data_IF_842079223328
#
_entry.id   IF_842079223328
#
_cell.length_a   1.000
_cell.length_b   1.000
_cell.length_c   1.000
_cell.angle_alpha   90.00
_cell.angle_beta   90.00
_cell.angle_gamma   90.00
#
_symmetry.space_group_name_H-M   'P 1'
#
loop_
_entity.id
_entity.type
_entity.pdbx_description
1 polymer ?
#
# COMPACT_ATOMS: atom_id res chain seq x y z
N UNK A 1 -24.74 -4.45 18.29
CA UNK A 1 -24.60 -4.62 16.96
C UNK A 1 -22.92 -5.09 17.28
N UNK A 2 -22.82 -6.49 17.19
CA UNK A 2 -21.48 -7.37 16.80
C UNK A 2 -20.15 -6.87 15.87
N UNK A 3 -19.49 -5.93 16.74
CA UNK A 3 -18.54 -5.14 15.83
C UNK A 3 -17.27 -6.40 15.43
N UNK A 4 -17.10 -6.32 14.07
CA UNK A 4 -16.49 -7.36 13.47
C UNK A 4 -14.86 -6.28 13.25
N UNK A 5 -14.09 -6.88 14.77
CA UNK A 5 -12.83 -5.38 14.52
C UNK A 5 -12.12 -5.64 13.53
N UNK A 6 -11.85 -6.71 12.93
CA UNK A 6 -10.84 -6.57 11.41
C UNK A 6 -11.60 -5.84 10.57
N UNK A 7 -12.71 -6.48 10.06
CA UNK A 7 -13.43 -5.75 9.08
C UNK A 7 -13.62 -4.20 8.67
N UNK A 8 -13.78 -3.34 10.56
CA UNK A 8 -13.99 -2.41 10.39
C UNK A 8 -12.65 -1.61 10.53
N UNK A 9 -11.43 -2.01 10.97
CA UNK A 9 -10.12 -1.48 10.45
C UNK A 9 -9.83 -1.42 8.82
N UNK A 10 -9.90 -2.61 8.15
CA UNK A 10 -10.02 -2.62 6.85
C UNK A 10 -10.87 -1.53 6.64
N UNK A 11 -11.47 -1.29 6.70
CA UNK A 11 -12.91 -0.24 5.93
C UNK A 11 -12.21 0.99 6.14
N UNK A 12 -12.15 1.43 7.26
CA UNK A 12 -11.35 2.65 8.12
C UNK A 12 -10.18 2.83 6.83
N UNK A 13 -9.20 2.23 6.76
CA UNK A 13 -7.96 2.28 6.37
C UNK A 13 -8.59 2.71 4.41
N UNK A 14 -9.31 1.86 3.95
CA UNK A 14 -9.93 2.58 2.84
C UNK A 14 -10.48 3.42 2.13
N UNK A 15 -11.10 3.74 3.21
CA UNK A 15 -11.94 5.14 3.73
C UNK A 15 -10.92 6.32 3.75
N UNK A 16 -9.75 6.29 4.34
CA UNK A 16 -8.61 6.90 4.63
C UNK A 16 -8.01 7.50 3.69
N UNK A 17 -7.50 5.74 2.38
CA UNK A 17 -6.58 6.21 1.43
C UNK A 17 -7.57 6.87 0.57
N UNK A 18 -8.88 6.67 0.73
CA UNK A 18 -9.80 7.57 -0.73
C UNK A 18 -9.37 8.71 -0.27
N UNK A 19 -9.86 9.40 0.73
CA UNK A 19 -9.74 10.52 1.48
C UNK A 19 -8.49 11.43 0.93
N UNK A 20 -7.36 10.66 1.40
CA UNK A 20 -5.83 10.93 1.11
C UNK A 20 -5.83 11.26 -0.89
N UNK A 21 -5.72 10.32 -1.48
CA UNK A 21 -5.45 10.36 -2.26
C UNK A 21 -6.71 11.78 -3.60
N UNK A 22 -7.71 11.25 -2.84
CA UNK A 22 -8.77 12.89 -3.33
C UNK A 22 -8.24 14.34 -3.02
N UNK A 23 -8.17 13.99 -2.00
CA UNK A 23 -7.57 15.23 -1.82
C UNK A 23 -6.44 15.73 -2.10
N UNK A 24 -5.36 14.71 -3.09
CA UNK A 24 -4.13 15.11 -4.02
C UNK A 24 -4.86 15.32 -5.48
N UNK A 25 -6.38 15.65 -5.76
CA UNK A 25 -6.26 15.30 -6.83
C UNK A 25 -6.15 14.29 -7.63
N UNK A 26 -6.52 12.39 -6.89
CA UNK A 26 -6.79 11.73 -7.93
C UNK A 26 -8.68 11.46 -8.20
N UNK A 27 -8.88 11.08 -9.12
CA UNK A 27 -10.18 10.39 -9.72
C UNK A 27 -9.47 9.05 -8.88
N UNK A 28 -10.91 8.15 -7.55
CA UNK A 28 -10.51 7.01 -7.07
C UNK A 28 -11.48 5.93 -7.66
N UNK A 29 -11.49 4.84 -8.09
CA UNK A 29 -12.31 3.93 -8.48
C UNK A 29 -12.09 2.64 -7.89
N UNK A 30 -13.42 2.28 -7.65
CA UNK A 30 -14.01 1.04 -6.73
C UNK A 30 -13.87 -0.06 -7.80
N UNK A 31 -13.31 -1.41 -7.18
CA UNK A 31 -13.76 -2.44 -8.18
C UNK A 31 -15.07 -3.15 -7.79
N UNK A 32 -15.95 -3.38 -8.69
CA UNK A 32 -17.17 -3.80 -8.39
C UNK A 32 -17.16 -5.22 -7.90
N UNK A 33 -16.51 -5.68 -7.38
CA UNK A 33 -15.65 -7.18 -6.32
C UNK A 33 -15.01 -7.61 -5.32
N UNK A 34 -15.51 -8.30 -4.80
CA UNK A 34 -14.42 -8.39 -3.50
C UNK A 34 -13.42 -9.42 -3.98
N UNK A 35 -13.16 -9.70 -4.85
CA UNK A 35 -11.88 -10.88 -5.40
C UNK A 35 -11.05 -10.01 -6.17
N UNK A 36 -10.95 -8.82 -6.52
CA UNK A 36 -10.21 -7.91 -6.59
C UNK A 36 -8.68 -8.12 -5.92
N UNK A 37 -7.17 -8.08 -6.61
CA UNK A 37 -5.97 -8.24 -5.68
C UNK A 37 -6.21 -6.57 -4.94
N UNK A 38 -6.91 -5.56 -5.36
CA UNK A 38 -6.60 -4.00 -4.87
C UNK A 38 -7.65 -3.71 -4.36
N UNK A 39 -7.92 -2.66 -3.54
CA UNK A 39 -9.08 -1.78 -2.85
C UNK A 39 -9.68 -0.92 -3.81
N UNK A 40 -8.50 -0.01 -4.43
CA UNK A 40 -9.02 0.76 -5.13
C UNK A 40 -8.00 1.13 -6.37
N UNK A 41 -8.72 1.86 -7.04
CA UNK A 41 -7.69 2.65 -8.16
C UNK A 41 -7.33 3.82 -8.59
N UNK A 42 -6.24 4.33 -8.45
CA UNK A 42 -6.08 5.98 -8.31
C UNK A 42 -5.44 6.26 -9.57
N UNK A 43 -6.67 7.41 -10.25
CA UNK A 43 -6.14 7.87 -11.64
C UNK A 43 -5.82 9.18 -11.91
N UNK A 44 -4.77 9.52 -12.59
CA UNK A 44 -4.54 10.91 -12.83
C UNK A 44 -4.17 10.60 -13.52
N UNK A 45 -4.09 12.35 -14.78
CA UNK A 45 -2.93 12.37 -15.88
C UNK A 45 -2.78 11.24 -16.91
N UNK A 46 -3.84 10.31 -17.20
CA UNK A 46 -3.70 9.03 -18.16
C UNK A 46 -3.27 7.71 -17.51
N UNK A 47 -2.26 8.19 -16.31
CA UNK A 47 -1.98 6.76 -15.20
C UNK A 47 -3.17 6.62 -14.34
N UNK A 48 -3.02 5.07 -14.06
CA UNK A 48 -4.12 3.95 -13.36
C UNK A 48 -2.78 3.59 -12.21
N UNK A 49 -2.98 3.31 -11.07
CA UNK A 49 -2.38 2.97 -10.34
C UNK A 49 -3.44 1.89 -9.22
N UNK A 50 -3.02 0.36 -9.18
CA UNK A 50 -4.01 -0.25 -8.74
C UNK A 50 -3.64 -0.18 -7.78
N UNK A 51 -4.52 -0.26 -6.06
CA UNK A 51 -4.09 0.18 -4.73
C UNK A 51 -4.62 -0.67 -3.68
N UNK A 52 -3.58 -1.60 -3.23
CA UNK A 52 -3.87 -2.52 -2.12
C UNK A 52 -3.47 -1.47 -0.70
N UNK A 53 -4.56 -1.35 0.24
CA UNK A 53 -4.34 -0.80 1.05
C UNK A 53 -4.37 -1.83 2.72
N UNK A 54 -3.33 -1.28 3.56
CA UNK A 54 -3.42 -1.97 4.87
C UNK A 54 -3.29 -0.91 5.74
N UNK A 55 -4.61 -1.48 6.92
CA UNK A 55 -4.07 -0.75 8.23
C UNK A 55 -3.16 -1.50 9.15
N UNK A 56 -2.17 -0.39 9.77
CA UNK A 56 -1.57 -0.54 10.47
C UNK A 56 -0.42 0.12 11.48
N UNK A 57 -0.89 0.33 12.77
CA UNK A 57 -0.52 0.82 13.97
C UNK A 57 1.65 0.42 14.29
N UNK A 58 2.03 1.81 14.26
CA UNK A 58 2.82 1.64 14.67
C UNK A 58 3.36 1.10 16.01
N UNK A 59 4.42 0.60 16.32
CA UNK A 59 5.40 -0.30 17.15
C UNK A 59 6.68 0.51 16.85
N UNK A 60 6.70 1.09 18.47
CA UNK A 60 8.26 1.21 18.82
C UNK A 60 8.89 2.07 18.06
N UNK A 61 8.14 3.30 17.31
CA UNK A 61 8.47 4.59 16.09
C UNK A 61 8.15 4.09 15.03
N UNK A 62 7.89 2.88 14.50
CA UNK A 62 7.78 2.33 12.93
C UNK A 62 6.67 1.51 12.71
N UNK A 63 6.33 1.96 11.37
CA UNK A 63 4.82 0.58 10.73
C UNK A 63 5.98 0.17 10.08
N UNK A 64 5.97 -1.40 9.86
CA UNK A 64 6.36 -2.66 9.73
C UNK A 64 5.03 -3.05 9.07
N UNK A 65 5.61 -3.45 7.51
CA UNK A 65 4.84 -4.42 6.45
C UNK A 65 5.53 -5.51 5.89
N UNK A 66 4.75 -7.11 6.52
CA UNK A 66 5.50 -7.88 5.49
C UNK A 66 4.30 -8.53 4.41
N UNK A 67 5.26 -7.92 3.41
CA UNK A 67 4.51 -8.66 2.22
C UNK A 67 4.28 -10.22 1.75
N UNK A 68 3.51 -10.58 2.58
CA UNK A 68 2.89 -11.85 2.58
C UNK A 68 1.23 -11.95 2.68
N UNK A 69 0.56 -12.60 2.40
CA UNK A 69 -0.51 -13.01 2.37
C UNK A 69 -0.98 -14.17 3.37
N UNK A 70 -1.81 -13.91 4.81
CA UNK A 70 -1.89 -14.91 5.99
C UNK A 70 -3.48 -15.21 5.39
N UNK A 71 -3.96 -16.48 5.85
CA UNK A 71 -4.73 -16.92 5.91
C UNK A 71 -5.44 -17.90 6.75
N UNK A 72 -5.99 -18.64 7.49
CA UNK A 72 -6.53 -19.68 8.05
C UNK A 72 -7.47 -20.22 8.04
N UNK A 73 -7.41 -21.93 8.19
CA UNK A 73 -8.22 -22.72 7.50
C UNK A 73 -8.35 -23.84 8.67
N UNK A 74 -8.96 -24.96 8.35
CA UNK A 74 -9.15 -26.10 9.47
C UNK A 74 -7.83 -26.87 9.47
N UNK A 75 -6.76 -26.75 8.87
CA UNK A 75 -5.42 -27.24 8.89
C UNK A 75 -4.32 -26.42 9.53
N UNK A 76 -5.11 -25.06 9.37
CA UNK A 76 -4.16 -23.89 10.53
C UNK A 76 -3.75 -23.07 10.06
N UNK A 77 -2.56 -22.00 10.10
CA UNK A 77 -2.31 -20.64 9.27
C UNK A 77 -1.59 -21.07 8.66
N UNK A 78 -1.71 -20.37 7.44
CA UNK A 78 -1.03 -20.79 5.90
C UNK A 78 -0.66 -19.24 5.45
N UNK A 79 0.26 -19.25 4.63
CA UNK A 79 1.22 -18.02 4.04
C UNK A 79 1.84 -17.97 3.32
N UNK A 80 1.52 -17.02 2.06
CA UNK A 80 2.74 -16.91 0.82
C UNK A 80 2.84 -15.74 0.19
N UNK A 81 4.20 -15.39 -0.05
CA UNK A 81 4.41 -14.11 -0.32
C UNK A 81 3.35 -13.52 -1.70
N UNK A 82 3.18 -12.37 -1.31
CA UNK A 82 2.14 -11.41 -2.41
C UNK A 82 3.00 -11.42 -3.66
N UNK A 83 1.61 -11.87 -4.49
CA UNK A 83 2.17 -11.26 -6.11
C UNK A 83 2.24 -10.04 -5.97
N UNK A 84 3.39 -9.41 -6.61
CA UNK A 84 3.97 -8.09 -6.19
C UNK A 84 3.39 -7.08 -7.76
N UNK A 85 3.04 -8.18 -8.91
CA UNK A 85 2.92 -7.48 -10.16
C UNK A 85 1.33 -7.23 -10.18
N UNK A 86 0.30 -8.29 -9.69
CA UNK A 86 -0.82 -8.27 -9.00
C UNK A 86 -1.70 -6.25 -8.43
N UNK A 87 -0.80 -5.63 -8.04
CA UNK A 87 -1.29 -4.36 -7.44
C UNK A 87 0.15 -3.47 -7.96
N UNK A 88 0.13 -2.37 -8.18
CA UNK A 88 0.87 -1.26 -8.57
C UNK A 88 1.71 -0.30 -6.88
N UNK A 89 0.90 -0.60 -6.03
CA UNK A 89 1.26 0.03 -4.69
C UNK A 89 0.47 -0.18 -3.75
N UNK A 90 1.02 -0.50 -2.62
CA UNK A 90 0.72 -0.50 -1.34
C UNK A 90 0.41 0.60 -0.29
N UNK A 91 -1.03 1.20 -0.13
CA UNK A 91 -1.31 2.02 0.75
C UNK A 91 -1.54 1.75 1.88
N UNK A 92 -0.14 2.14 3.29
CA UNK A 92 -0.77 1.90 4.17
C UNK A 92 -0.97 2.86 5.30
N UNK A 93 -2.16 2.80 5.77
CA UNK A 93 -3.00 3.92 6.57
C UNK A 93 -2.12 3.58 8.44
N UNK A 94 -1.73 4.48 8.88
CA UNK A 94 -1.17 4.14 10.02
C UNK A 94 -2.10 5.31 11.39
N UNK A 95 -3.09 4.45 11.83
CA UNK A 95 -3.73 5.68 12.57
C UNK A 95 -3.11 6.39 14.40
N UNK A 96 -1.83 5.78 14.16
CA UNK A 96 -1.43 6.84 15.17
C UNK A 96 -0.61 8.09 14.82
N UNK A 97 -0.47 8.35 13.15
CA UNK A 97 -0.12 9.37 12.53
C UNK A 97 -1.32 9.74 12.00
N UNK A 98 -2.72 9.45 11.96
CA UNK A 98 -3.46 9.46 11.05
C UNK A 98 -3.05 9.94 9.79
N UNK A 99 -2.40 9.06 9.01
CA UNK A 99 -1.61 9.21 7.42
C UNK A 99 -1.49 8.13 6.29
N UNK A 100 -1.39 8.21 5.34
CA UNK A 100 -0.99 7.14 4.28
C UNK A 100 -0.01 6.85 3.80
N UNK A 101 0.80 6.22 3.94
CA UNK A 101 2.32 5.74 3.12
C UNK A 101 1.98 4.63 1.87
N UNK A 102 2.56 5.22 0.86
CA UNK A 102 2.40 4.53 -0.28
C UNK A 102 3.61 4.11 -0.78
N UNK A 103 3.76 2.82 -1.45
CA UNK A 103 4.91 2.40 -1.43
C UNK A 103 4.89 1.35 -2.69
N UNK A 104 5.43 0.85 -3.37
CA UNK A 104 6.17 0.25 -4.64
C UNK A 104 6.51 -0.99 -3.88
N UNK A 105 5.42 -1.94 -4.24
CA UNK A 105 5.91 -3.52 -3.11
C UNK A 105 7.61 -3.96 -3.57
N UNK A 106 7.67 -3.43 -5.31
CA UNK A 106 8.90 -4.34 -6.16
C UNK A 106 9.92 -3.88 -5.83
N UNK A 107 10.14 -2.21 -5.04
CA UNK A 107 11.18 -1.74 -4.57
C UNK A 107 11.69 -2.23 -3.50
N UNK A 108 11.11 -3.35 -2.70
CA UNK A 108 11.28 -3.74 -1.06
C UNK A 108 11.19 -5.27 -1.72
N UNK A 109 12.37 -6.17 -0.76
CA UNK A 109 12.70 -7.36 -0.46
C UNK A 109 11.50 -8.13 0.10
N UNK A 110 11.39 -8.60 1.06
CA UNK A 110 10.33 -9.68 2.09
C UNK A 110 9.40 -8.58 2.74
N UNK A 111 9.75 -7.51 3.55
CA UNK A 111 9.16 -6.74 4.21
C UNK A 111 9.50 -5.25 4.08
N UNK A 112 8.81 -3.93 4.61
CA UNK A 112 9.34 -2.77 4.54
C UNK A 112 9.60 -2.59 6.00
N UNK A 113 9.91 -1.50 6.37
CA UNK A 113 9.79 -0.56 8.07
C UNK A 113 10.00 0.50 7.90
N UNK A 114 8.90 1.13 7.42
CA UNK A 114 8.80 2.92 7.72
C UNK A 114 8.76 3.66 9.58
N UNK A 115 9.51 4.20 9.28
CA UNK A 115 10.29 4.82 10.36
C UNK A 115 9.74 6.27 10.59
N UNK A 116 8.57 6.25 12.24
CA UNK A 116 8.01 7.60 11.89
C UNK A 116 8.41 8.40 13.14
N UNK A 117 9.00 8.10 14.48
CA UNK A 117 9.84 8.80 15.14
C UNK A 117 11.33 8.85 14.95
N UNK A 118 12.28 9.35 15.65
CA UNK A 118 13.83 8.64 15.17
C UNK A 118 13.89 7.68 16.32
N UNK A 119 15.31 6.60 15.80
CA UNK A 119 15.65 5.49 16.38
C UNK A 119 16.36 6.24 17.76
N UNK A 120 16.18 5.14 18.58
CA UNK A 120 17.14 5.47 19.94
C UNK A 120 18.23 5.09 20.17
N UNK A 121 19.02 4.55 18.99
CA UNK A 121 20.45 4.18 19.32
C UNK A 121 20.96 5.16 18.03
N UNK A 122 20.47 6.30 17.79
CA UNK A 122 20.71 7.58 16.51
C UNK A 122 21.57 6.41 15.15
N UNK A 123 20.67 5.25 14.94
CA UNK A 123 20.72 5.46 13.32
C UNK A 123 20.52 6.36 12.66
N UNK A 124 21.06 6.52 11.39
CA UNK A 124 20.75 7.19 9.98
C UNK A 124 20.71 6.40 9.24
N UNK A 125 21.88 5.30 9.12
CA UNK A 125 21.88 4.69 7.63
C UNK A 125 21.06 4.28 7.27
N UNK A 126 20.24 4.19 6.18
CA UNK A 126 19.17 2.70 5.73
C UNK A 126 17.67 2.81 6.51
N UNK A 127 17.34 4.08 6.94
CA UNK A 127 16.25 4.42 7.51
C UNK A 127 15.50 4.70 6.22
N UNK A 128 14.02 3.92 6.19
CA UNK A 128 12.74 4.66 5.34
C UNK A 128 11.95 5.37 6.29
N UNK A 129 12.46 6.78 6.19
CA UNK A 129 11.70 7.90 6.70
C UNK A 129 10.28 7.94 6.60
N UNK A 130 9.24 7.29 6.99
CA UNK A 130 8.02 7.83 6.85
C UNK A 130 7.39 8.96 5.50
N UNK A 131 7.64 9.97 6.69
CA UNK A 131 7.72 11.56 5.30
C UNK A 131 7.83 10.95 3.83
N UNK A 132 9.08 10.35 3.51
CA UNK A 132 9.30 10.48 2.03
C UNK A 132 8.14 8.95 1.52
N UNK A 133 7.44 8.51 2.10
CA UNK A 133 6.41 7.76 1.18
C UNK A 133 4.92 8.58 1.51
N UNK A 134 4.67 9.59 1.46
CA UNK A 134 3.30 10.69 2.02
C UNK A 134 2.88 10.39 0.34
N UNK A 135 3.65 10.51 -0.28
CA UNK A 135 3.04 10.46 -1.50
C UNK A 135 2.96 9.34 -2.85
N UNK A 136 1.96 9.01 -4.32
CA UNK A 136 1.98 7.98 -4.69
C UNK A 136 3.18 8.16 -6.05
N UNK A 137 3.90 6.78 -5.94
CA UNK A 137 5.22 6.66 -6.45
C UNK A 137 4.71 6.98 -7.61
N UNK A 138 5.16 7.75 -8.93
CA UNK A 138 5.24 7.70 -10.69
C UNK A 138 4.91 5.92 -10.75
N UNK A 139 4.24 6.08 -12.14
CA UNK A 139 4.36 4.21 -12.37
C UNK A 139 5.75 4.77 -13.22
N UNK A 140 6.46 3.39 -13.45
CA UNK A 140 7.35 3.27 -14.05
C UNK A 140 6.48 2.44 -15.18
N UNK A 141 6.17 3.29 -15.85
CA UNK A 141 6.26 2.83 -17.42
C UNK A 141 6.87 2.28 -18.09
N UNK A 142 7.51 0.98 -18.41
CA UNK A 142 8.25 0.81 -19.73
C UNK A 142 8.18 1.91 -20.73
N UNK A 143 9.51 1.83 -20.96
CA UNK A 143 9.62 3.37 -22.37
C UNK A 143 8.74 2.34 -23.53
N UNK A 144 7.75 3.29 -23.88
CA UNK A 144 7.18 3.20 -25.31
C UNK A 144 8.14 2.69 -26.16
N UNK A 145 7.92 1.09 -26.67
CA UNK A 145 8.79 0.88 -27.85
C UNK A 145 8.42 1.28 -29.01
N UNK A 146 9.68 1.96 -29.10
CA UNK A 146 10.01 2.44 -31.15
C UNK A 146 9.31 1.08 -31.50
N UNK A 147 9.07 1.31 -32.56
CA UNK A 147 8.95 -0.01 -33.77
C UNK A 147 7.46 -0.51 -33.82
N UNK A 148 6.52 -0.42 -34.99
CA UNK A 148 6.17 -0.40 -35.85
C UNK A 148 5.59 0.20 -36.91
N UNK A 149 5.93 1.19 -37.31
CA UNK A 149 5.04 1.33 -38.44
C UNK A 149 5.41 -0.26 -39.35
N UNK A 150 5.01 -0.71 -39.84
CA UNK A 150 5.19 -1.80 -41.38
C UNK A 150 3.61 -2.16 -41.75
N UNK A 151 3.66 -1.61 -42.75
CA UNK A 151 2.81 -1.89 -44.20
C UNK A 151 1.45 -1.72 -43.96
#
# INVERSE_FOLDING_TARGET
MGRHHSKGKGDLGVAKAHADLVGKGFYVLFPATEHAPFDLVAYAAGTFHRIQVKYRSARAGAVRLNFRSTWADRRGAHSTPIDKDAIDVICIYCPDTDECYYIRPTDHGVSVNLRIAPTKNGQQKRILTAASFRDLPDKHLPPIGETRTSA
#
